data_IF_095684336277
#
_entry.id   IF_095684336277
#
_cell.length_a   1.000
_cell.length_b   1.000
_cell.length_c   1.000
_cell.angle_alpha   90.00
_cell.angle_beta   90.00
_cell.angle_gamma   90.00
#
_symmetry.space_group_name_H-M   'P 1'
#
loop_
_entity.id
_entity.type
_entity.pdbx_description
1 polymer ?
#
# COMPACT_ATOMS: atom_id res chain seq x y z
N UNK A 1 -22.92 17.63 47.22
CA UNK A 1 -23.21 17.73 45.62
C UNK A 1 -22.25 17.84 44.67
N UNK A 2 -21.20 16.54 44.33
CA UNK A 2 -20.28 16.74 43.74
C UNK A 2 -20.15 14.99 43.22
N UNK A 3 -20.45 14.21 43.72
CA UNK A 3 -20.61 12.45 43.07
C UNK A 3 -21.78 12.46 41.97
N UNK A 4 -22.75 13.61 41.52
CA UNK A 4 -23.52 13.14 40.76
C UNK A 4 -22.89 13.25 39.27
N UNK A 5 -22.13 14.66 39.39
CA UNK A 5 -21.49 15.12 37.67
C UNK A 5 -20.54 14.42 37.47
N UNK A 6 -19.79 13.37 38.48
CA UNK A 6 -18.51 12.64 38.03
C UNK A 6 -19.11 11.51 36.94
N UNK A 7 -20.42 11.01 37.39
CA UNK A 7 -21.28 9.98 36.90
C UNK A 7 -21.58 10.30 35.54
N UNK A 8 -22.28 11.50 35.66
CA UNK A 8 -22.52 11.91 34.23
C UNK A 8 -21.57 12.24 33.10
N UNK A 9 -20.31 12.87 33.70
CA UNK A 9 -18.90 12.73 32.64
C UNK A 9 -18.64 11.74 32.40
N UNK A 10 -18.33 10.02 33.03
CA UNK A 10 -17.99 9.48 32.88
C UNK A 10 -18.75 8.36 31.88
N UNK A 11 -20.29 8.37 31.65
CA UNK A 11 -21.69 8.20 31.21
C UNK A 11 -20.85 8.97 29.26
N UNK A 12 -20.83 10.30 29.80
CA UNK A 12 -20.44 10.78 28.24
C UNK A 12 -19.28 10.38 27.41
N UNK A 13 -18.58 10.55 28.25
CA UNK A 13 -16.85 9.61 27.90
C UNK A 13 -16.69 8.51 27.52
N UNK A 14 -17.42 7.80 28.00
CA UNK A 14 -17.83 6.26 27.93
C UNK A 14 -18.94 6.19 26.41
N UNK A 15 -19.82 7.00 26.03
CA UNK A 15 -20.57 6.99 25.16
C UNK A 15 -19.71 7.09 23.64
N UNK A 16 -18.82 8.44 24.10
CA UNK A 16 -17.82 9.20 22.86
C UNK A 16 -16.76 7.64 22.36
N UNK A 17 -16.17 7.25 23.38
CA UNK A 17 -15.21 6.45 23.41
C UNK A 17 -15.78 5.16 23.28
N UNK A 18 -16.82 4.68 23.19
CA UNK A 18 -17.39 3.62 22.67
C UNK A 18 -18.03 3.50 21.39
N UNK A 19 -18.52 4.91 20.90
CA UNK A 19 -18.80 5.03 19.40
C UNK A 19 -17.46 4.99 18.77
N UNK A 20 -16.31 5.59 19.38
CA UNK A 20 -14.49 5.08 18.60
C UNK A 20 -14.26 3.63 19.39
N UNK A 21 -14.74 3.14 19.57
CA UNK A 21 -14.52 1.92 20.15
C UNK A 21 -15.28 0.50 19.41
N UNK A 22 -16.49 1.53 18.34
CA UNK A 22 -17.50 0.75 17.20
C UNK A 22 -15.63 -0.05 16.10
N UNK A 23 -14.77 -0.90 16.88
CA UNK A 23 -13.89 -1.56 15.34
C UNK A 23 -14.55 -1.11 13.97
N UNK A 24 -14.83 -0.80 13.36
CA UNK A 24 -14.99 -0.59 11.82
C UNK A 24 -14.15 -0.88 11.49
N UNK A 25 -13.86 -2.11 11.67
CA UNK A 25 -12.84 -3.39 10.76
C UNK A 25 -13.50 -2.95 8.88
N UNK A 26 -13.35 -1.78 8.18
CA UNK A 26 -13.75 -1.02 6.76
C UNK A 26 -12.28 -2.11 6.27
N UNK A 27 -12.89 -3.20 5.78
CA UNK A 27 -11.86 -3.84 4.57
C UNK A 27 -11.77 -3.12 3.65
N UNK A 28 -11.25 -2.15 3.63
CA UNK A 28 -10.49 -1.49 2.34
C UNK A 28 -10.09 -1.87 1.15
N UNK A 29 -9.33 -3.07 1.47
CA UNK A 29 -8.85 -4.36 0.49
C UNK A 29 -9.39 -4.78 -0.77
N UNK A 30 -10.94 -4.82 -0.37
CA UNK A 30 -11.69 -5.37 -1.59
C UNK A 30 -11.90 -4.53 -2.83
N UNK A 31 -11.59 -3.67 -2.96
CA UNK A 31 -11.64 -3.29 -4.43
C UNK A 31 -10.24 -3.26 -4.91
N UNK A 32 -9.77 -4.02 -6.17
CA UNK A 32 -9.10 -3.96 -6.94
C UNK A 32 -8.46 -2.63 -7.77
N UNK A 33 -7.65 -1.99 -7.91
CA UNK A 33 -7.32 -0.92 -8.38
C UNK A 33 -6.34 -1.42 -8.89
N UNK A 34 -6.63 -0.42 -10.47
CA UNK A 34 -6.07 -1.49 -11.96
C UNK A 34 -4.44 -0.20 -11.31
N UNK A 35 -4.03 -1.25 -11.87
CA UNK A 35 -2.33 -0.19 -11.73
C UNK A 35 -2.13 0.99 -12.42
N UNK A 36 -2.00 2.33 -12.07
CA UNK A 36 -1.31 3.23 -12.66
C UNK A 36 -0.23 2.79 -13.72
N UNK A 37 -0.79 3.76 -15.52
CA UNK A 37 -0.05 3.24 -16.78
C UNK A 37 1.74 3.63 -16.05
N UNK A 38 2.06 3.83 -15.66
CA UNK A 38 3.44 4.60 -14.87
C UNK A 38 4.07 3.26 -14.41
N UNK A 39 3.53 2.58 -13.81
CA UNK A 39 4.09 0.69 -13.28
C UNK A 39 3.83 -0.08 -13.53
N UNK A 40 3.50 -0.27 -15.03
CA UNK A 40 2.81 -0.89 -15.72
C UNK A 40 4.16 -2.35 -16.55
N UNK A 41 5.29 -1.35 -16.29
CA UNK A 41 6.49 -2.26 -16.67
C UNK A 41 7.19 -2.99 -15.32
N UNK A 42 7.04 -2.30 -14.26
CA UNK A 42 7.59 -2.73 -13.07
C UNK A 42 6.97 -4.08 -12.68
N UNK A 43 5.19 -4.22 -12.90
CA UNK A 43 4.39 -5.14 -12.81
C UNK A 43 4.50 -6.04 -13.40
N UNK A 44 5.50 -6.30 -15.01
CA UNK A 44 6.11 -6.84 -15.54
C UNK A 44 7.25 -7.54 -15.27
N UNK A 45 8.08 -7.18 -14.77
CA UNK A 45 9.17 -7.45 -14.01
C UNK A 45 9.47 -7.91 -12.70
N UNK A 46 8.21 -8.19 -11.67
CA UNK A 46 8.60 -8.44 -10.40
C UNK A 46 7.75 -9.67 -10.61
N UNK A 47 8.35 -10.76 -9.78
CA UNK A 47 7.98 -11.96 -9.35
C UNK A 47 6.55 -12.28 -8.81
N UNK A 48 6.17 -13.61 -9.01
CA UNK A 48 4.22 -13.39 -8.85
C UNK A 48 4.40 -12.89 -7.75
N UNK A 49 5.21 -13.57 -6.82
CA UNK A 49 5.02 -13.54 -5.37
C UNK A 49 5.18 -11.85 -4.66
N UNK A 50 5.93 -11.43 -5.33
CA UNK A 50 5.91 -10.09 -4.79
C UNK A 50 4.94 -9.14 -5.64
N UNK A 51 4.53 -9.60 -6.46
CA UNK A 51 3.11 -9.00 -6.61
C UNK A 51 1.67 -9.35 -6.07
N UNK A 52 1.83 -10.95 -5.76
CA UNK A 52 0.56 -11.00 -4.48
C UNK A 52 0.94 -9.80 -2.53
N UNK A 53 2.80 -9.84 -2.82
CA UNK A 53 2.83 -8.93 -1.81
C UNK A 53 2.45 -7.94 -1.79
N UNK A 54 2.47 -7.38 -3.22
CA UNK A 54 2.08 -5.29 -3.04
C UNK A 54 0.83 -5.65 -3.20
N UNK A 55 -0.22 -6.85 -3.83
CA UNK A 55 -1.79 -6.60 -3.61
C UNK A 55 -2.36 -6.58 -2.46
N UNK A 56 -1.56 -7.83 -1.98
CA UNK A 56 -1.92 -8.30 -0.77
C UNK A 56 -1.52 -8.26 0.51
N UNK A 57 -0.44 -8.11 0.70
CA UNK A 57 0.28 -7.35 1.92
C UNK A 57 0.11 -6.86 3.00
N UNK A 58 0.30 -6.30 3.85
CA UNK A 58 -0.09 -5.51 5.48
C UNK A 58 0.28 -4.06 5.04
N UNK A 59 1.65 -4.37 4.18
CA UNK A 59 1.98 -2.99 3.87
C UNK A 59 0.99 -2.08 2.64
N UNK A 60 0.42 -3.00 1.69
CA UNK A 60 -0.66 -2.56 0.84
C UNK A 60 -1.87 -1.73 2.04
N UNK A 61 -2.11 -3.20 2.79
CA UNK A 61 -3.40 -3.17 3.51
C UNK A 61 -3.54 -1.33 4.56
N UNK A 62 -2.42 -1.39 4.84
CA UNK A 62 -2.14 -0.48 5.75
C UNK A 62 -2.15 1.04 5.18
N UNK A 63 -1.45 1.07 3.68
CA UNK A 63 -0.96 2.17 3.20
C UNK A 63 -2.97 2.91 2.80
N UNK A 64 -3.81 1.68 2.07
CA UNK A 64 -5.15 2.00 1.52
C UNK A 64 -5.66 2.41 2.95
N UNK A 65 -5.64 1.82 4.24
CA UNK A 65 -6.42 2.77 5.48
C UNK A 65 -5.93 4.32 5.48
N UNK A 66 -4.37 4.30 5.44
CA UNK A 66 -4.10 5.55 5.39
C UNK A 66 -4.55 6.30 4.22
N UNK A 67 -5.02 6.26 2.84
CA UNK A 67 -5.39 6.57 1.85
C UNK A 67 -6.57 6.91 2.41
N UNK A 68 -7.82 5.81 2.41
CA UNK A 68 -8.85 6.81 3.01
C UNK A 68 -9.05 7.27 3.86
N UNK A 69 -8.11 7.04 5.11
CA UNK A 69 -8.45 8.26 6.83
C UNK A 69 -7.80 9.84 6.12
N UNK A 70 -7.18 9.83 5.32
CA UNK A 70 -6.56 11.41 4.53
C UNK A 70 -6.90 11.31 3.44
N UNK A 71 -8.03 10.60 3.17
CA UNK A 71 -9.07 11.02 1.61
C UNK A 71 -9.61 12.37 2.00
N UNK A 72 -9.15 13.46 0.90
CA UNK A 72 -9.44 15.07 1.23
C UNK A 72 -8.45 16.03 1.98
N UNK A 73 -7.83 15.21 2.44
CA UNK A 73 -6.46 16.00 3.44
C UNK A 73 -5.41 16.38 2.40
N UNK A 74 -5.02 15.13 1.77
CA UNK A 74 -4.24 15.68 0.63
C UNK A 74 -3.93 15.79 -0.53
N UNK A 75 -3.28 16.89 -1.34
CA UNK A 75 -3.75 17.66 -2.59
C UNK A 75 -3.06 16.58 -3.10
N UNK A 76 -4.12 16.92 -4.67
CA UNK A 76 -3.32 15.61 -6.04
C UNK A 76 -1.92 15.96 -6.65
N UNK A 77 -1.64 14.95 -6.35
CA UNK A 77 0.22 14.75 -6.84
C UNK A 77 0.46 14.33 -7.38
N UNK A 78 -0.32 14.54 -8.92
CA UNK A 78 -0.07 13.23 -10.02
C UNK A 78 1.57 13.40 -10.70
N UNK A 79 2.36 14.31 -10.74
CA UNK A 79 3.21 14.56 -10.95
C UNK A 79 4.26 13.92 -10.35
N UNK A 80 4.22 13.72 -8.60
CA UNK A 80 4.85 12.65 -8.20
C UNK A 80 4.72 11.13 -8.25
N UNK A 81 3.86 10.93 -8.74
CA UNK A 81 3.09 9.49 -8.74
C UNK A 81 4.10 9.00 -10.15
N UNK A 82 3.92 9.78 -11.39
CA UNK A 82 4.67 9.93 -12.24
C UNK A 82 6.23 9.70 -12.64
N UNK A 83 6.44 10.91 -11.48
CA UNK A 83 8.21 10.51 -12.08
C UNK A 83 8.59 9.06 -10.92
N UNK A 84 8.05 8.82 -9.67
CA UNK A 84 8.29 7.32 -8.88
C UNK A 84 7.90 6.31 -10.06
N UNK A 85 6.97 6.31 -10.33
CA UNK A 85 6.65 5.09 -11.26
C UNK A 85 7.53 4.92 -12.53
N UNK A 86 7.78 6.31 -12.93
CA UNK A 86 8.28 5.85 -14.40
C UNK A 86 9.84 5.36 -14.07
N UNK A 87 10.36 6.17 -12.66
CA UNK A 87 11.69 5.57 -12.29
C UNK A 87 12.08 4.44 -11.56
N UNK A 88 11.10 3.72 -11.37
CA UNK A 88 11.16 2.64 -10.48
C UNK A 88 10.79 1.53 -11.74
N UNK A 89 9.95 2.11 -12.54
CA UNK A 89 10.13 0.71 -13.75
C UNK A 89 11.56 0.84 -14.69
N UNK A 90 11.93 1.79 -14.82
CA UNK A 90 12.92 2.08 -15.15
C UNK A 90 14.22 0.91 -14.57
N UNK A 91 14.27 1.38 -13.14
CA UNK A 91 15.33 0.31 -12.14
C UNK A 91 14.84 -0.18 -12.45
N UNK A 92 13.42 -1.38 -12.02
CA UNK A 92 13.26 -2.42 -12.09
C UNK A 92 13.77 -3.28 -13.71
N UNK A 93 13.05 -2.52 -14.84
CA UNK A 93 13.42 -3.42 -17.01
C UNK A 93 15.33 -3.68 -16.26
N UNK A 94 16.14 -2.38 -15.65
CA UNK A 94 17.33 -2.27 -15.88
C UNK A 94 18.38 -2.64 -15.20
N UNK A 95 17.53 -4.20 -13.78
CA UNK A 95 18.09 -4.44 -13.08
C UNK A 95 17.54 -5.63 -13.39
N UNK A 96 16.64 -6.29 -14.65
CA UNK A 96 16.25 -7.38 -14.63
C UNK A 96 16.90 -7.66 -16.15
N UNK A 97 17.25 -6.78 -16.92
CA UNK A 97 18.07 -6.83 -18.22
C UNK A 97 19.76 -7.07 -17.82
N UNK A 98 20.03 -6.56 -17.14
CA UNK A 98 21.46 -6.70 -16.00
C UNK A 98 21.69 -8.11 -15.62
N UNK A 99 20.70 -8.90 -15.30
CA UNK A 99 20.71 -10.10 -14.62
C UNK A 99 20.88 -11.03 -15.52
N UNK A 100 19.67 -10.52 -16.68
CA UNK A 100 19.46 -11.69 -18.21
C UNK A 100 21.55 -11.39 -18.63
N UNK A 101 21.97 -10.84 -18.76
CA UNK A 101 23.07 -10.15 -19.46
C UNK A 101 24.17 -10.92 -18.30
N UNK A 102 24.04 -11.05 -17.35
CA UNK A 102 25.13 -11.63 -15.86
C UNK A 102 24.75 -13.02 -16.44
N UNK A 103 23.55 -13.32 -16.34
CA UNK A 103 23.54 -14.87 -16.43
C UNK A 103 23.72 -15.59 -17.55
N UNK A 104 23.84 -15.05 -19.21
CA UNK A 104 23.95 -15.48 -20.32
C UNK A 104 25.86 -15.19 -20.46
N UNK A 105 26.34 -14.57 -19.51
CA UNK A 105 27.78 -14.92 -19.41
C UNK A 105 28.22 -15.95 -18.65
N UNK A 106 27.18 -16.28 -17.99
CA UNK A 106 27.46 -17.75 -16.43
C UNK A 106 26.93 -19.00 -16.98
N UNK A 107 26.11 -19.10 -18.02
CA UNK A 107 25.72 -20.51 -19.05
C UNK A 107 24.66 -21.53 -17.79
N UNK A 108 24.15 -20.92 -16.96
CA UNK A 108 22.86 -21.49 -15.80
C UNK A 108 21.48 -21.02 -15.46
N UNK A 109 20.95 -21.90 -16.71
CA UNK A 109 19.13 -21.12 -16.90
C UNK A 109 19.01 -21.25 -15.23
N UNK A 110 18.45 -20.34 -14.60
CA UNK A 110 17.14 -20.36 -13.17
C UNK A 110 17.02 -18.74 -13.42
N UNK A 111 15.90 -18.93 -13.70
CA UNK A 111 14.64 -17.69 -13.51
C UNK A 111 15.07 -16.79 -12.28
N UNK A 112 15.86 -15.65 -12.85
CA UNK A 112 16.41 -14.18 -11.83
C UNK A 112 15.43 -13.89 -11.04
N UNK A 113 14.52 -13.85 -11.35
CA UNK A 113 13.55 -12.75 -11.28
C UNK A 113 12.66 -13.03 -9.42
N UNK A 114 13.39 -12.91 -8.95
CA UNK A 114 12.90 -13.39 -7.33
C UNK A 114 12.37 -12.01 -6.40
#
# INVERSE_FOLDING_TARGET
>A
MALSRLQASLATVTNELTLAAANINFDLTFVKCEEPKEYQELGKVLSQKRKDEAEMGSAHVTARKLGALFEGVCSPTPNLIKAYGLRVSEIGSTCCTILYSLHENQGQHRSVCA
#
